data_IF_556723276866
#
_entry.id   IF_556723276866
#
_cell.length_a   1.000
_cell.length_b   1.000
_cell.length_c   1.000
_cell.angle_alpha   90.00
_cell.angle_beta   90.00
_cell.angle_gamma   90.00
#
_symmetry.space_group_name_H-M   'P 1'
#
loop_
_entity.id
_entity.type
_entity.pdbx_description
1 polymer ?
#
# COMPACT_ATOMS: atom_id res chain seq x y z
N UNK A 1 -41.15 12.89 2.24
CA UNK A 1 -40.50 12.32 0.83
C UNK A 1 -40.07 13.83 0.03
N UNK A 2 -38.66 13.66 -0.98
CA UNK A 2 -37.88 12.32 -1.12
C UNK A 2 -36.93 11.73 -0.68
N UNK A 3 -36.45 10.42 -0.62
CA UNK A 3 -35.16 9.46 -0.90
C UNK A 3 -34.19 9.84 -2.16
N UNK A 4 -33.04 10.16 -1.12
CA UNK A 4 -31.78 10.37 -2.39
C UNK A 4 -30.82 8.90 -2.48
N UNK A 5 -31.12 7.79 -3.23
CA UNK A 5 -30.43 6.98 -3.21
C UNK A 5 -28.91 7.11 -3.61
N UNK A 6 -28.11 6.78 -2.27
CA UNK A 6 -26.47 6.93 -2.28
C UNK A 6 -25.73 5.22 -2.97
N UNK A 7 -25.20 5.84 -4.49
CA UNK A 7 -25.00 4.98 -4.95
C UNK A 7 -23.84 3.87 -4.35
N UNK A 8 -23.44 2.97 -4.18
CA UNK A 8 -22.62 2.32 -3.49
C UNK A 8 -20.98 2.03 -5.02
N UNK A 9 -20.47 2.71 -4.59
CA UNK A 9 -19.01 2.97 -5.97
C UNK A 9 -18.66 1.55 -5.79
N UNK A 10 -18.32 0.81 -6.98
CA UNK A 10 -17.48 -0.28 -7.08
C UNK A 10 -15.68 -0.15 -6.77
N UNK A 11 -15.42 -1.61 -6.07
CA UNK A 11 -14.11 -1.15 -6.19
C UNK A 11 -13.73 -2.08 -6.88
N UNK A 12 -12.67 -2.03 -7.93
CA UNK A 12 -11.86 -2.66 -8.15
C UNK A 12 -11.13 -4.17 -7.95
N UNK A 13 -11.90 -4.93 -7.85
CA UNK A 13 -11.11 -6.45 -7.84
C UNK A 13 -10.08 -6.59 -9.12
N UNK A 14 -8.50 -6.20 -8.95
CA UNK A 14 -7.41 -6.70 -9.71
C UNK A 14 -7.07 -8.46 -9.88
N UNK A 15 -7.33 -9.32 -10.84
CA UNK A 15 -7.17 -10.83 -10.51
C UNK A 15 -5.53 -10.60 -10.63
N UNK A 16 -5.69 -11.72 -9.57
CA UNK A 16 -3.89 -12.48 -9.06
C UNK A 16 -3.80 -13.40 -10.17
N UNK A 17 -2.53 -13.42 -10.61
CA UNK A 17 -2.47 -14.62 -11.68
C UNK A 17 -1.87 -15.88 -10.51
N UNK A 18 -2.36 -17.04 -11.17
CA UNK A 18 -2.09 -17.95 -10.89
C UNK A 18 -0.97 -19.00 -11.42
N UNK A 19 0.04 -19.92 -11.45
CA UNK A 19 0.71 -20.62 -12.40
C UNK A 19 -0.20 -21.51 -12.63
N UNK A 20 -0.30 -21.95 -14.10
CA UNK A 20 -0.84 -22.81 -14.79
C UNK A 20 -0.02 -24.13 -14.02
N UNK A 21 -0.33 -25.61 -14.13
CA UNK A 21 -0.01 -26.81 -14.35
C UNK A 21 -0.04 -27.78 -13.20
N UNK A 22 -1.23 -28.60 -13.21
CA UNK A 22 -0.93 -29.98 -12.21
C UNK A 22 -2.20 -30.06 -12.59
N UNK A 23 -2.48 -30.90 -13.79
CA UNK A 23 -3.59 -32.07 -14.46
C UNK A 23 -3.18 -33.26 -13.87
N UNK A 24 -3.89 -33.93 -13.03
CA UNK A 24 -4.00 -35.37 -12.17
C UNK A 24 -5.20 -36.15 -12.63
N UNK A 25 -5.25 -37.11 -13.30
CA UNK A 25 -6.83 -37.66 -13.65
C UNK A 25 -6.59 -39.05 -13.01
N UNK A 26 -8.14 -39.32 -12.23
CA UNK A 26 -8.10 -40.50 -11.43
C UNK A 26 -9.55 -40.11 -10.62
N UNK A 27 -10.87 -40.98 -10.25
CA UNK A 27 -11.12 -41.94 -11.34
C UNK A 27 -12.91 -41.82 -11.26
N UNK A 28 -13.51 -42.52 -11.78
CA UNK A 28 -14.94 -42.47 -12.15
C UNK A 28 -15.93 -43.02 -10.21
N UNK A 29 -16.54 -41.72 -10.30
CA UNK A 29 -17.86 -42.06 -9.33
C UNK A 29 -19.27 -41.22 -9.52
N UNK A 30 -19.96 -41.49 -9.83
CA UNK A 30 -21.27 -40.56 -10.35
C UNK A 30 -22.24 -40.03 -9.35
N UNK A 31 -22.01 -39.28 -9.18
CA UNK A 31 -24.01 -38.65 -8.76
C UNK A 31 -23.76 -37.03 -9.15
N UNK A 32 -24.50 -36.92 -10.17
CA UNK A 32 -25.15 -35.84 -10.20
C UNK A 32 -25.02 -34.32 -9.78
N UNK A 33 -24.45 -33.05 -10.55
CA UNK A 33 -25.39 -31.89 -11.10
C UNK A 33 -24.20 -31.38 -11.64
N UNK A 34 -24.60 -31.00 -13.15
CA UNK A 34 -24.10 -30.29 -13.93
C UNK A 34 -23.93 -28.60 -13.41
N UNK A 35 -22.48 -28.03 -13.77
CA UNK A 35 -22.40 -26.89 -14.28
C UNK A 35 -20.83 -26.38 -15.07
N UNK A 36 -20.54 -26.73 -15.79
CA UNK A 36 -19.46 -26.00 -16.78
C UNK A 36 -19.65 -24.74 -16.52
N UNK A 37 -19.05 -23.87 -15.84
CA UNK A 37 -19.27 -22.66 -15.58
C UNK A 37 -17.98 -21.99 -15.29
N UNK A 38 -17.59 -20.66 -16.71
CA UNK A 38 -17.04 -19.45 -16.66
C UNK A 38 -15.91 -19.27 -16.03
N UNK A 39 -14.30 -19.45 -16.21
CA UNK A 39 -12.99 -19.31 -15.98
C UNK A 39 -12.99 -17.83 -15.61
N UNK A 40 -12.98 -16.93 -14.58
CA UNK A 40 -12.50 -15.99 -14.93
C UNK A 40 -12.97 -14.93 -13.33
N UNK A 41 -14.06 -15.13 -12.35
CA UNK A 41 -14.60 -13.94 -11.97
C UNK A 41 -15.17 -14.43 -10.51
N UNK A 42 -15.35 -15.58 -10.40
CA UNK A 42 -16.39 -16.13 -9.17
C UNK A 42 -16.06 -17.03 -8.55
N UNK A 43 -14.88 -16.97 -7.49
CA UNK A 43 -14.63 -17.71 -6.27
C UNK A 43 -14.10 -16.71 -5.09
N UNK A 44 -14.87 -16.74 -4.20
CA UNK A 44 -15.03 -16.41 -2.62
C UNK A 44 -13.22 -16.38 -2.49
N UNK A 45 -13.20 -15.54 -1.39
CA UNK A 45 -11.94 -15.63 -1.25
C UNK A 45 -11.22 -16.87 0.12
N UNK A 46 -12.62 -17.46 0.24
CA UNK A 46 -12.36 -18.77 1.03
C UNK A 46 -11.74 -19.87 -0.19
N UNK A 47 -12.72 -19.89 -1.23
CA UNK A 47 -12.28 -20.89 -2.11
C UNK A 47 -11.06 -20.71 -2.70
N UNK A 48 -10.60 -19.49 -3.05
CA UNK A 48 -8.89 -19.07 -2.85
C UNK A 48 -7.92 -19.93 -1.88
N UNK A 49 -8.10 -19.07 -0.65
CA UNK A 49 -7.46 -19.89 0.22
C UNK A 49 -7.76 -21.84 0.61
N UNK A 50 -8.50 -22.31 0.43
CA UNK A 50 -8.77 -23.83 0.52
C UNK A 50 -7.87 -24.13 -0.70
N UNK A 51 -7.95 -23.68 -2.00
CA UNK A 51 -6.94 -24.21 -2.89
C UNK A 51 -5.81 -23.81 -3.05
N UNK A 52 -5.24 -22.84 -2.40
CA UNK A 52 -3.66 -22.40 -2.25
C UNK A 52 -3.28 -23.51 -1.02
N UNK A 53 -4.12 -23.93 0.24
CA UNK A 53 -3.58 -24.70 1.73
C UNK A 53 -3.50 -26.00 1.47
N UNK A 54 -4.67 -26.05 1.05
CA UNK A 54 -5.25 -27.84 0.66
C UNK A 54 -5.07 -28.25 -0.82
N UNK A 55 -4.15 -28.93 -0.80
CA UNK A 55 -3.51 -29.17 -2.21
C UNK A 55 -4.67 -30.92 -3.21
N UNK A 56 -5.15 -31.01 -1.54
CA UNK A 56 -5.74 -32.31 -1.80
C UNK A 56 -7.84 -31.91 -2.03
N UNK A 57 -7.95 -30.58 -1.70
CA UNK A 57 -9.25 -29.78 -2.46
C UNK A 57 -8.90 -29.48 -3.74
N UNK A 58 -9.78 -30.09 -4.85
CA UNK A 58 -10.00 -29.56 -5.62
C UNK A 58 -11.19 -27.98 -5.68
N UNK A 59 -11.51 -27.38 -6.71
CA UNK A 59 -12.57 -26.29 -6.87
C UNK A 59 -13.80 -26.75 -6.50
N UNK A 60 -14.27 -28.11 -6.89
CA UNK A 60 -15.57 -28.39 -6.48
C UNK A 60 -16.11 -28.77 -5.11
N UNK A 61 -14.59 -29.18 -4.72
CA UNK A 61 -15.17 -29.38 -3.53
C UNK A 61 -14.75 -27.77 -1.97
N UNK A 62 -13.83 -27.67 -3.10
CA UNK A 62 -13.55 -25.60 -2.27
C UNK A 62 -14.81 -25.31 -2.08
N UNK A 63 -15.57 -25.45 -3.27
CA UNK A 63 -17.06 -24.61 -3.44
C UNK A 63 -17.92 -25.56 -2.45
N UNK A 64 -17.72 -26.50 -2.40
CA UNK A 64 -19.10 -27.48 -1.28
C UNK A 64 -18.64 -27.08 -0.10
N UNK A 65 -17.49 -26.85 0.25
CA UNK A 65 -16.77 -26.70 1.76
C UNK A 65 -17.81 -24.93 2.50
N UNK A 66 -17.52 -24.23 1.20
CA UNK A 66 -18.50 -22.80 1.21
C UNK A 66 -19.21 -22.85 1.11
N UNK A 67 -20.32 -23.60 0.84
CA UNK A 67 -21.57 -23.39 0.35
C UNK A 67 -22.44 -24.06 1.42
N UNK A 68 -21.52 -25.22 2.14
CA UNK A 68 -22.22 -25.93 3.47
C UNK A 68 -22.03 -25.19 4.43
N UNK A 69 -20.35 -24.54 5.10
CA UNK A 69 -20.23 -23.87 6.38
C UNK A 69 -20.73 -22.27 6.15
N UNK A 70 -20.96 -21.50 5.00
CA UNK A 70 -21.06 -20.22 4.68
C UNK A 70 -19.93 -19.37 4.49
N UNK A 71 -20.01 -18.21 3.83
CA UNK A 71 -18.87 -17.37 3.21
C UNK A 71 -18.88 -16.63 4.72
N UNK A 72 -17.47 -16.89 5.49
CA UNK A 72 -17.09 -16.21 6.18
C UNK A 72 -16.73 -16.73 7.50
N UNK A 73 -17.11 -18.17 7.72
CA UNK A 73 -17.07 -19.33 8.97
C UNK A 73 -16.36 -20.66 8.43
N UNK A 74 -15.99 -20.37 7.13
CA UNK A 74 -14.62 -21.94 6.78
C UNK A 74 -13.92 -22.21 7.78
N UNK A 75 -12.94 -20.95 8.29
CA UNK A 75 -11.98 -21.18 8.71
C UNK A 75 -12.29 -21.45 10.42
N UNK A 76 -13.61 -20.96 11.11
CA UNK A 76 -13.49 -21.42 12.37
C UNK A 76 -14.27 -22.86 12.18
N UNK A 77 -15.07 -23.48 11.49
CA UNK A 77 -14.80 -24.62 11.18
C UNK A 77 -13.98 -25.57 11.59
N UNK A 78 -13.03 -25.35 10.38
CA UNK A 78 -11.55 -25.66 10.18
C UNK A 78 -10.81 -25.56 11.87
N UNK A 79 -10.62 -24.88 11.76
CA UNK A 79 -10.10 -24.67 13.35
C UNK A 79 -10.51 -25.53 14.22
N UNK A 80 -11.77 -25.61 14.29
CA UNK A 80 -12.73 -26.73 15.37
C UNK A 80 -11.86 -28.17 15.77
N UNK A 81 -12.14 -28.59 16.74
CA UNK A 81 -11.67 -30.11 17.32
C UNK A 81 -12.46 -31.28 16.01
N UNK A 82 -13.89 -30.95 15.68
CA UNK A 82 -14.66 -31.58 15.26
C UNK A 82 -14.48 -31.28 13.63
N UNK A 83 -13.71 -30.83 13.12
CA UNK A 83 -13.73 -30.35 11.73
C UNK A 83 -13.45 -31.80 10.69
N UNK A 84 -12.71 -32.56 11.02
CA UNK A 84 -12.85 -33.54 10.59
C UNK A 84 -14.12 -34.61 10.37
N UNK A 85 -15.30 -34.31 11.19
CA UNK A 85 -16.64 -35.15 11.13
C UNK A 85 -17.02 -34.01 10.35
N UNK A 86 -16.66 -33.09 10.67
CA UNK A 86 -18.18 -31.89 9.88
C UNK A 86 -17.66 -32.08 8.50
N UNK A 87 -16.18 -32.37 8.08
CA UNK A 87 -16.10 -32.71 6.73
C UNK A 87 -16.44 -33.89 5.89
N UNK A 88 -16.45 -34.76 6.70
CA UNK A 88 -16.49 -36.19 5.74
C UNK A 88 -18.32 -35.92 5.87
N UNK A 89 -18.75 -34.60 6.17
CA UNK A 89 -20.37 -34.71 6.04
C UNK A 89 -20.60 -34.17 4.03
N UNK A 90 -19.25 -33.71 3.61
CA UNK A 90 -19.98 -33.22 2.63
C UNK A 90 -19.25 -34.36 1.32
N UNK A 91 -20.24 -34.31 0.29
CA UNK A 91 -19.98 -35.00 -0.97
C UNK A 91 -18.54 -34.57 -1.48
N UNK A 92 -17.70 -36.00 -1.55
CA UNK A 92 -16.63 -35.80 -2.34
C UNK A 92 -15.63 -35.94 -1.14
N UNK A 93 -15.61 -35.78 -0.02
CA UNK A 93 -14.14 -35.68 1.16
C UNK A 93 -14.74 -37.19 2.07
N UNK A 94 -14.19 -37.99 1.64
CA UNK A 94 -14.27 -39.28 2.83
C UNK A 94 -13.53 -39.47 3.89
N UNK A 95 -13.52 -40.01 5.02
CA UNK A 95 -12.81 -39.71 6.43
C UNK A 95 -11.34 -39.71 5.99
N UNK A 96 -11.23 -40.38 5.57
CA UNK A 96 -9.52 -40.45 5.26
C UNK A 96 -8.69 -39.27 4.41
N UNK A 97 -9.99 -38.39 3.52
CA UNK A 97 -9.66 -37.17 3.24
C UNK A 97 -9.62 -36.27 4.29
N UNK A 98 -11.05 -36.21 4.58
CA UNK A 98 -11.36 -35.03 5.95
C UNK A 98 -10.10 -35.59 6.93
N UNK A 99 -9.68 -36.18 7.10
CA UNK A 99 -8.59 -35.89 8.18
C UNK A 99 -7.07 -35.44 7.84
N UNK A 100 -6.63 -36.26 6.13
CA UNK A 100 -5.62 -35.90 5.51
C UNK A 100 -5.89 -33.92 5.61
N UNK A 101 -6.91 -33.75 5.07
CA UNK A 101 -7.77 -32.03 5.31
C UNK A 101 -7.39 -31.83 6.54
N UNK A 102 -7.53 -31.86 7.66
CA UNK A 102 -7.21 -31.54 8.96
C UNK A 102 -6.18 -31.25 9.31
N UNK A 103 -5.38 -32.23 8.88
CA UNK A 103 -3.57 -32.28 9.46
C UNK A 103 -3.23 -31.26 8.67
N UNK A 104 -3.46 -31.07 7.13
CA UNK A 104 -2.67 -29.98 6.77
C UNK A 104 -3.27 -28.95 6.77
N UNK A 105 -4.45 -28.49 7.17
CA UNK A 105 -4.95 -27.36 7.58
C UNK A 105 -4.26 -26.78 9.24
N UNK A 106 -4.11 -27.78 9.79
CA UNK A 106 -3.18 -27.40 11.08
C UNK A 106 -2.06 -27.13 11.09
N UNK A 107 -1.32 -27.83 9.83
CA UNK A 107 0.43 -27.39 9.58
C UNK A 107 0.04 -25.89 8.62
N UNK A 108 -0.93 -25.44 7.95
CA UNK A 108 -0.95 -24.63 7.62
C UNK A 108 -1.61 -23.26 8.15
N UNK A 109 -2.17 -23.64 8.97
CA UNK A 109 -3.40 -22.56 9.63
C UNK A 109 -2.60 -21.32 10.13
N UNK A 110 -1.58 -21.30 11.00
CA UNK A 110 -0.47 -20.56 10.81
C UNK A 110 0.26 -19.77 10.26
N UNK A 111 0.64 -20.37 9.42
CA UNK A 111 0.86 -19.34 7.88
C UNK A 111 -0.20 -18.64 7.73
N UNK A 112 -1.58 -19.33 7.44
CA UNK A 112 -2.83 -18.81 6.91
C UNK A 112 -2.99 -17.51 7.79
N UNK A 113 -3.05 -17.65 9.02
CA UNK A 113 -3.57 -16.61 10.17
C UNK A 113 -2.50 -15.21 10.55
N UNK A 114 -0.94 -16.16 9.37
CA UNK A 114 -0.19 -14.60 9.99
C UNK A 114 -0.27 -13.63 8.25
N UNK A 115 -0.87 -14.31 7.11
CA UNK A 115 -0.70 -13.96 6.14
C UNK A 115 -2.35 -12.92 6.12
N UNK A 116 -3.01 -13.51 6.84
CA UNK A 116 -4.79 -13.22 6.86
C UNK A 116 -4.38 -11.44 7.55
N UNK A 117 -3.62 -12.02 8.59
CA UNK A 117 -3.24 -10.55 9.67
C UNK A 117 -2.58 -9.45 8.88
N UNK A 118 -1.51 -9.77 8.25
CA UNK A 118 -0.76 -9.17 7.56
C UNK A 118 -1.60 -8.76 6.11
N UNK A 119 -2.62 -8.79 5.62
CA UNK A 119 -3.27 -8.53 4.57
C UNK A 119 -4.75 -7.36 5.27
N UNK A 120 -5.15 -8.06 6.99
CA UNK A 120 -5.99 -6.91 7.34
C UNK A 120 -5.01 -5.47 7.60
N UNK A 121 -3.86 -5.32 7.52
CA UNK A 121 -2.64 -3.85 7.75
C UNK A 121 -2.41 -3.66 6.81
N UNK A 122 -3.08 -4.12 5.58
CA UNK A 122 -2.65 -3.35 4.07
C UNK A 122 -1.25 -3.85 3.82
N UNK A 123 -0.88 -4.98 4.22
CA UNK A 123 0.23 -5.88 2.77
C UNK A 123 -0.33 -6.66 2.50
N UNK A 124 0.08 -6.56 1.20
CA UNK A 124 -0.46 -7.39 0.02
C UNK A 124 0.63 -8.39 -0.49
N UNK A 125 0.25 -9.76 -1.48
CA UNK A 125 0.56 -9.69 -2.08
C UNK A 125 2.27 -10.34 -2.03
N UNK A 126 2.92 -9.92 -3.33
CA UNK A 126 4.73 -9.80 -3.27
C UNK A 126 5.39 -9.22 -1.97
N UNK A 127 4.41 -8.37 -1.43
CA UNK A 127 5.29 -7.47 -0.05
C UNK A 127 5.20 -8.61 1.14
N UNK A 128 4.22 -9.75 1.47
CA UNK A 128 4.52 -11.12 2.31
C UNK A 128 6.02 -11.73 1.54
N UNK A 129 5.67 -11.75 0.48
CA UNK A 129 7.21 -12.60 0.11
C UNK A 129 8.04 -11.67 0.99
N UNK A 130 8.62 -10.64 0.30
CA UNK A 130 9.66 -10.35 0.48
C UNK A 130 10.25 -10.01 1.81
N UNK A 131 9.20 -9.64 2.79
CA UNK A 131 9.05 -9.02 4.20
C UNK A 131 9.09 -10.52 4.74
N UNK A 132 8.64 -12.16 4.58
CA UNK A 132 8.98 -12.86 5.47
C UNK A 132 10.16 -13.71 4.71
N UNK A 133 10.39 -12.96 3.59
CA UNK A 133 12.28 -13.67 2.93
C UNK A 133 13.24 -12.73 4.42
N UNK A 134 12.89 -11.41 4.56
CA UNK A 134 13.57 -10.95 5.58
C UNK A 134 13.96 -11.01 7.09
N UNK A 135 12.54 -11.34 7.57
CA UNK A 135 11.93 -11.56 8.90
C UNK A 135 12.08 -13.08 9.53
N UNK A 136 12.32 -14.01 8.50
CA UNK A 136 12.21 -15.33 8.88
C UNK A 136 10.67 -16.08 8.92
N UNK A 137 9.76 -15.35 9.68
CA UNK A 137 8.89 -15.58 10.43
C UNK A 137 7.69 -14.91 10.21
N UNK A 138 6.18 -15.18 9.91
CA UNK A 138 5.26 -14.05 9.86
C UNK A 138 4.83 -13.93 11.36
N UNK A 139 5.03 -14.45 12.33
CA UNK A 139 5.56 -14.32 14.08
C UNK A 139 6.29 -13.07 13.78
N UNK A 140 7.35 -13.40 13.84
CA UNK A 140 8.52 -12.21 13.91
C UNK A 140 8.55 -10.74 13.21
N UNK A 141 7.50 -10.86 11.74
CA UNK A 141 7.54 -10.01 10.94
C UNK A 141 6.10 -8.91 11.66
N UNK A 142 5.43 -10.00 12.20
CA UNK A 142 4.01 -9.15 13.04
C UNK A 142 4.76 -7.99 14.20
N UNK A 143 5.57 -8.42 14.88
CA UNK A 143 6.20 -8.33 15.77
C UNK A 143 6.98 -6.76 16.04
N UNK A 144 7.68 -7.24 14.63
CA UNK A 144 8.25 -5.56 13.56
C UNK A 144 7.70 -4.65 13.78
N UNK A 145 6.30 -5.16 12.88
CA UNK A 145 5.37 -4.23 12.44
C UNK A 145 4.49 -3.51 13.47
N UNK A 146 4.31 -4.37 14.06
CA UNK A 146 3.31 -3.51 15.55
C UNK A 146 4.79 -2.45 16.13
N UNK A 147 5.60 -2.90 16.21
CA UNK A 147 6.75 -1.57 17.25
C UNK A 147 7.01 -0.61 16.23
N UNK A 148 7.50 -1.21 15.06
CA UNK A 148 8.21 0.43 14.00
C UNK A 148 7.75 -0.39 12.70
N UNK A 149 6.33 0.09 12.12
CA UNK A 149 6.17 -0.34 10.87
C UNK A 149 6.47 0.35 9.32
N UNK A 150 7.28 1.67 10.28
CA UNK A 150 8.12 1.94 9.14
C UNK A 150 10.21 1.34 9.08
N UNK A 151 10.36 0.65 9.72
CA UNK A 151 11.40 0.13 9.66
C UNK A 151 11.67 -1.01 8.60
N UNK A 152 10.55 -2.34 8.50
CA UNK A 152 10.64 -3.15 7.79
C UNK A 152 10.38 -2.76 6.68
N UNK A 153 9.08 -2.15 6.42
CA UNK A 153 8.68 -1.66 4.86
C UNK A 153 9.93 -0.91 4.08
N UNK A 154 11.05 -0.13 5.13
CA UNK A 154 11.74 0.53 4.16
C UNK A 154 13.03 -0.20 3.83
N UNK A 155 13.04 -1.47 4.38
CA UNK A 155 14.09 -2.36 4.34
C UNK A 155 13.81 -2.54 2.97
N UNK A 156 12.93 -2.52 2.37
CA UNK A 156 12.56 -3.47 1.01
C UNK A 156 12.12 -2.63 0.15
N UNK A 157 13.45 -2.12 -0.75
CA UNK A 157 13.83 -1.74 -1.48
C UNK A 157 12.15 -0.85 -2.83
N UNK A 158 11.54 -2.10 -2.69
CA UNK A 158 10.63 -1.57 -4.13
C UNK A 158 9.36 -0.75 -3.42
N UNK A 159 9.16 -0.93 -1.91
CA UNK A 159 8.14 0.01 -1.05
C UNK A 159 8.84 1.37 -0.86
N UNK A 160 7.30 2.01 -1.32
CA UNK A 160 7.68 3.53 -0.68
C UNK A 160 7.01 3.79 0.48
N UNK A 161 7.53 5.20 0.54
CA UNK A 161 6.89 5.62 2.20
C UNK A 161 5.48 4.98 2.28
N UNK A 162 4.54 5.58 1.52
CA UNK A 162 2.78 5.55 1.35
C UNK A 162 2.63 3.86 2.33
N UNK A 163 3.73 2.84 1.76
CA UNK A 163 3.18 1.82 2.11
C UNK A 163 3.24 1.60 3.86
N UNK A 164 4.24 1.99 4.74
CA UNK A 164 4.57 2.15 5.34
C UNK A 164 3.46 2.71 6.40
N UNK A 165 3.08 4.29 5.78
CA UNK A 165 2.18 5.21 5.75
C UNK A 165 0.65 4.48 5.95
N UNK A 166 0.34 3.35 5.31
CA UNK A 166 -0.72 2.90 5.08
C UNK A 166 -1.16 1.73 6.41
N UNK A 167 0.63 0.78 6.10
CA UNK A 167 0.56 -0.02 7.50
C UNK A 167 0.43 0.72 8.99
N UNK A 168 0.85 1.66 9.14
CA UNK A 168 1.18 2.60 10.20
C UNK A 168 -0.51 3.52 10.20
N UNK A 169 -1.07 3.60 9.61
CA UNK A 169 -2.47 3.86 9.53
C UNK A 169 -3.81 2.51 10.13
N UNK A 170 -3.18 1.53 9.65
CA UNK A 170 -3.97 0.32 10.04
C UNK A 170 -4.20 -0.34 10.84
N UNK A 171 -2.57 -0.19 11.90
CA UNK A 171 -2.27 -0.27 13.46
C UNK A 171 -2.19 1.17 14.18
N UNK A 172 -2.91 1.96 13.40
CA UNK A 172 -3.55 2.61 14.57
C UNK A 172 -2.03 3.88 14.89
N UNK A 173 -0.82 3.74 14.90
CA UNK A 173 0.41 4.45 15.28
C UNK A 173 0.01 5.75 15.32
N UNK A 174 0.52 6.57 16.59
CA UNK A 174 0.33 7.94 16.36
C UNK A 174 0.62 8.55 15.72
N UNK A 175 0.08 9.74 15.07
CA UNK A 175 0.77 10.17 14.08
C UNK A 175 2.08 11.51 14.05
N UNK A 176 1.87 11.43 15.51
CA UNK A 176 2.96 12.13 15.92
C UNK A 176 4.81 11.51 16.41
N UNK A 177 4.61 10.07 15.98
CA UNK A 177 5.42 9.13 16.06
C UNK A 177 6.94 9.51 15.53
N UNK A 178 8.09 9.13 16.24
CA UNK A 178 9.45 9.54 15.99
C UNK A 178 9.62 8.38 14.96
N UNK A 179 9.56 7.41 14.81
CA UNK A 179 9.67 6.71 13.56
C UNK A 179 9.56 6.77 12.59
N UNK A 180 8.02 7.45 12.36
CA UNK A 180 7.25 8.29 10.97
C UNK A 180 8.20 9.35 10.74
N UNK A 181 8.20 10.74 12.08
CA UNK A 181 9.58 11.44 11.51
C UNK A 181 11.02 11.33 11.10
N UNK A 182 11.59 10.39 11.30
CA UNK A 182 12.73 9.78 10.94
C UNK A 182 12.32 9.26 9.49
N UNK A 183 11.31 8.39 9.11
CA UNK A 183 11.35 7.89 7.78
C UNK A 183 10.90 9.07 6.92
N UNK A 184 9.97 9.74 6.94
CA UNK A 184 10.49 11.03 6.38
C UNK A 184 11.23 12.03 6.07
N UNK A 185 12.29 11.93 6.94
CA UNK A 185 13.03 12.77 6.55
C UNK A 185 14.03 12.03 5.94
N UNK A 186 14.45 10.59 6.39
CA UNK A 186 15.29 10.07 5.48
C UNK A 186 14.97 9.69 3.83
N UNK A 187 13.23 9.39 3.64
CA UNK A 187 12.55 9.65 2.11
C UNK A 187 12.67 11.21 1.74
N UNK A 188 13.07 11.94 2.77
CA UNK A 188 13.30 13.23 1.62
C UNK A 188 15.04 13.32 0.80
N UNK A 189 15.76 12.74 2.34
CA UNK A 189 16.96 12.89 1.69
C UNK A 189 16.87 12.12 0.57
N UNK A 190 16.73 10.92 1.05
CA UNK A 190 16.97 10.12 -0.89
C UNK A 190 16.74 10.66 -1.51
N UNK A 191 15.09 11.20 -1.98
CA UNK A 191 14.48 11.98 -2.79
C UNK A 191 15.65 12.83 -3.91
N UNK A 192 16.25 14.06 -2.24
CA UNK A 192 17.04 14.96 -2.84
C UNK A 192 18.58 14.10 -3.45
N UNK A 193 18.81 13.16 -2.91
CA UNK A 193 20.19 12.64 -3.37
C UNK A 193 19.69 11.52 -4.89
N UNK A 194 18.58 11.80 -4.83
CA UNK A 194 18.53 10.79 -6.66
C UNK A 194 17.88 11.58 -7.32
N UNK A 195 17.35 13.10 -7.00
CA UNK A 195 16.87 14.27 -8.23
C UNK A 195 18.04 14.60 -8.72
N UNK A 196 19.63 14.23 -8.99
CA UNK A 196 20.60 15.02 -9.70
C UNK A 196 21.32 16.23 -9.74
N UNK A 197 20.74 16.88 -8.66
CA UNK A 197 20.89 18.18 -8.36
C UNK A 197 22.00 18.72 -7.70
N UNK A 198 22.93 19.57 -8.55
CA UNK A 198 24.54 19.72 -8.18
C UNK A 198 25.20 20.20 -6.88
N UNK A 199 24.22 19.31 -5.60
CA UNK A 199 24.55 19.22 -4.57
C UNK A 199 24.04 17.78 -3.48
N UNK A 200 24.32 16.76 -3.33
CA UNK A 200 23.72 15.73 -2.21
C UNK A 200 22.84 16.03 -1.19
N UNK A 201 23.32 17.57 -1.05
CA UNK A 201 22.75 18.03 0.62
C UNK A 201 21.20 18.85 0.66
N UNK A 202 21.04 18.95 1.52
CA UNK A 202 19.44 19.79 1.65
C UNK A 202 20.38 20.29 2.95
N UNK A 203 20.40 22.15 3.17
CA UNK A 203 20.21 22.80 4.08
C UNK A 203 19.20 22.54 5.25
N UNK A 204 19.18 22.50 6.88
CA UNK A 204 18.46 22.37 7.70
C UNK A 204 16.82 22.85 7.40
N UNK A 205 16.78 24.12 6.83
CA UNK A 205 15.52 24.61 6.11
C UNK A 205 14.87 24.13 5.33
N UNK A 206 15.44 23.65 4.26
CA UNK A 206 14.78 22.94 3.19
C UNK A 206 14.15 21.34 3.75
N UNK A 207 15.68 20.73 4.52
CA UNK A 207 15.55 19.78 4.93
C UNK A 207 13.59 19.55 5.72
N UNK A 208 13.11 20.52 6.35
CA UNK A 208 12.49 20.73 7.20
C UNK A 208 11.07 20.85 6.66
N UNK A 209 11.35 22.00 5.82
CA UNK A 209 10.46 22.50 5.02
C UNK A 209 9.67 21.51 3.71
N UNK A 210 10.37 20.50 3.20
CA UNK A 210 10.31 19.70 2.27
C UNK A 210 9.08 18.27 3.40
N UNK A 211 9.86 18.40 4.52
CA UNK A 211 9.19 17.02 5.06
C UNK A 211 8.07 17.28 5.42
N UNK A 212 8.04 18.72 6.18
CA UNK A 212 6.34 19.16 6.46
C UNK A 212 5.39 18.84 5.71
N UNK A 213 5.44 18.45 4.42
CA UNK A 213 4.83 19.25 3.49
C UNK A 213 4.67 18.02 2.83
N UNK A 214 5.24 16.87 3.00
CA UNK A 214 4.91 15.04 2.99
C UNK A 214 4.33 14.93 3.85
N UNK A 215 4.66 15.38 4.90
CA UNK A 215 3.65 15.07 6.37
C UNK A 215 2.33 15.11 6.21
N UNK A 216 2.13 16.32 5.65
CA UNK A 216 1.18 16.90 5.30
C UNK A 216 0.56 16.30 4.50
N UNK A 217 0.74 16.08 3.13
CA UNK A 217 0.09 15.30 2.35
C UNK A 217 -0.16 13.66 2.73
N UNK A 218 0.64 13.16 3.06
CA UNK A 218 0.44 11.89 4.04
C UNK A 218 -0.68 12.17 4.80
N UNK A 219 -0.44 12.80 5.84
CA UNK A 219 -1.47 12.85 6.81
C UNK A 219 -3.08 12.83 6.36
N UNK A 220 -3.00 13.80 4.97
CA UNK A 220 -4.18 14.34 4.38
C UNK A 220 -5.15 12.87 3.30
N UNK A 221 -3.69 12.10 3.23
CA UNK A 221 -4.11 10.73 2.46
C UNK A 221 -4.62 9.64 3.36
N UNK A 222 -4.31 9.53 4.68
CA UNK A 222 -4.43 8.19 5.51
C UNK A 222 -4.68 8.93 7.19
N UNK A 223 -5.08 9.93 6.57
CA UNK A 223 -6.00 10.95 8.27
C UNK A 223 -5.07 10.65 9.40
N UNK A 224 -3.79 10.98 9.37
CA UNK A 224 -2.84 11.15 10.31
C UNK A 224 -2.16 12.66 10.22
N UNK A 225 -3.23 13.78 10.38
CA UNK A 225 -2.26 14.87 10.44
C UNK A 225 -0.80 15.11 11.46
N UNK A 226 -0.09 15.41 11.10
CA UNK A 226 1.32 16.01 11.95
C UNK A 226 1.40 16.64 12.77
N UNK A 227 1.59 16.61 13.97
CA UNK A 227 0.65 17.13 15.07
C UNK A 227 1.23 18.83 15.01
N UNK A 228 0.31 20.26 15.05
CA UNK A 228 1.21 21.32 14.99
C UNK A 228 1.98 21.33 16.61
N UNK A 229 3.03 22.25 16.10
CA UNK A 229 4.24 22.77 17.00
C UNK A 229 5.36 21.71 17.16
N UNK A 230 5.15 20.33 16.37
CA UNK A 230 6.26 19.48 17.02
C UNK A 230 6.61 19.68 15.86
N UNK A 231 8.22 19.59 16.62
CA UNK A 231 9.59 19.52 15.64
C UNK A 231 10.01 18.49 15.05
N UNK A 232 10.65 18.62 14.23
CA UNK A 232 11.49 17.53 13.58
C UNK A 232 13.00 17.55 13.82
N UNK A 233 13.58 18.58 14.56
CA UNK A 233 14.90 18.32 14.82
C UNK A 233 15.55 17.65 15.83
N UNK A 234 14.59 17.27 17.10
CA UNK A 234 15.15 16.07 18.19
C UNK A 234 15.01 14.55 17.14
N UNK A 235 13.93 14.32 15.88
CA UNK A 235 14.42 13.22 15.42
C UNK A 235 15.76 12.91 14.44
N UNK A 236 16.01 14.34 13.86
CA UNK A 236 17.20 14.63 13.04
C UNK A 236 18.44 14.32 13.57
N UNK A 237 18.40 15.25 14.64
CA UNK A 237 19.80 14.72 15.62
C UNK A 237 19.93 13.40 16.18
N UNK A 238 18.86 12.62 16.53
CA UNK A 238 19.13 11.13 16.55
C UNK A 238 19.64 10.57 15.33
N UNK A 239 19.19 10.59 14.38
CA UNK A 239 19.67 10.06 13.10
C UNK A 239 21.26 10.35 12.80
N UNK A 240 21.60 11.63 12.92
CA UNK A 240 22.73 11.94 13.15
C UNK A 240 24.00 11.73 13.91
N UNK A 241 23.16 11.29 15.47
CA UNK A 241 23.94 10.36 16.62
C UNK A 241 24.43 8.80 15.78
N UNK A 242 23.09 8.71 15.43
CA UNK A 242 23.11 6.87 14.81
C UNK A 242 23.63 6.71 13.42
N UNK A 243 24.62 8.04 12.77
CA UNK A 243 25.47 8.15 11.54
C UNK A 243 24.61 7.74 10.20
N UNK A 244 22.80 8.01 10.55
CA UNK A 244 21.85 7.62 9.49
C UNK A 244 22.06 8.89 8.45
N UNK A 245 22.36 10.19 9.09
CA UNK A 245 22.52 11.27 8.66
C UNK A 245 23.74 12.16 8.38
N UNK A 246 24.38 12.43 8.01
CA UNK A 246 25.45 13.53 7.84
C UNK A 246 25.40 14.90 8.40
N UNK A 247 25.58 15.92 8.71
CA UNK A 247 25.57 16.91 9.49
C UNK A 247 26.66 17.76 9.20
N UNK A 248 26.87 18.43 7.78
CA UNK A 248 28.09 19.13 7.68
C UNK A 248 28.00 20.64 8.10
N UNK A 249 28.40 21.48 8.34
CA UNK A 249 28.71 22.91 8.71
C UNK A 249 28.93 23.45 7.49
N UNK A 250 27.81 24.60 7.20
CA UNK A 250 27.94 25.22 5.62
C UNK A 250 28.48 25.76 5.37
N UNK A 251 30.56 25.40 5.00
CA UNK A 251 31.53 26.04 4.94
C UNK A 251 31.76 25.56 3.45
N UNK A 252 30.74 24.65 3.29
CA UNK A 252 31.20 23.62 1.69
C UNK A 252 30.08 24.01 0.97
N UNK A 253 29.00 24.36 0.64
CA UNK A 253 27.87 24.18 -0.23
C UNK A 253 28.66 25.88 -0.90
N UNK A 254 28.10 25.86 -2.32
CA UNK A 254 28.52 27.62 -2.77
C UNK A 254 27.51 27.84 -3.12
N UNK A 255 27.65 29.17 -2.67
CA UNK A 255 25.83 30.00 -2.87
C UNK A 255 25.27 30.11 -4.01
N UNK A 256 24.15 28.66 -3.71
CA UNK A 256 23.12 28.91 -4.92
C UNK A 256 22.45 30.09 -5.10
N UNK A 257 22.72 31.75 -5.11
CA UNK A 257 22.52 32.67 -5.25
C UNK A 257 23.04 34.00 -5.99
N UNK A 258 23.50 33.26 -7.51
CA UNK A 258 24.57 34.18 -8.39
C UNK A 258 24.26 33.54 -9.65
N UNK A 259 23.07 33.79 -10.73
CA UNK A 259 22.57 33.40 -11.83
C UNK A 259 21.77 34.20 -12.35
N UNK A 260 21.80 35.35 -11.74
CA UNK A 260 21.14 36.63 -13.18
C UNK A 260 21.67 36.24 -14.53
N UNK A 261 20.88 35.45 -15.01
CA UNK A 261 21.16 35.30 -16.69
C UNK A 261 20.95 36.78 -17.15
N UNK A 262 22.21 37.07 -18.12
CA UNK A 262 22.38 38.54 -18.81
C UNK A 262 21.87 38.26 -19.78
N UNK A 263 20.86 39.02 -20.66
CA UNK A 263 20.55 38.10 -21.89
C UNK A 263 21.72 38.16 -22.97
N UNK A 264 21.77 37.17 -23.81
CA UNK A 264 22.05 36.92 -25.02
C UNK A 264 21.12 35.35 -25.69
N UNK A 265 20.62 35.88 -27.03
CA UNK A 265 20.77 35.16 -28.05
C UNK A 265 19.84 33.80 -27.71
N UNK A 266 18.62 34.45 -27.81
CA UNK A 266 17.56 33.00 -28.52
C UNK A 266 16.65 33.88 -29.77
N UNK A 267 17.37 33.39 -30.86
CA UNK A 267 16.74 33.78 -31.99
C UNK A 267 15.27 33.21 -32.52
N UNK A 268 14.28 33.62 -32.26
CA UNK A 268 12.69 33.02 -32.92
C UNK A 268 13.04 32.66 -34.36
N UNK A 269 12.43 31.14 -34.01
CA UNK A 269 12.21 30.30 -35.58
C UNK A 269 10.63 31.16 -36.03
N UNK A 270 10.93 31.62 -37.15
CA UNK A 270 9.66 32.01 -37.80
C UNK A 270 8.65 30.74 -38.36
N UNK A 271 7.26 31.57 -37.78
CA UNK A 271 6.25 30.59 -38.37
C UNK A 271 4.63 31.78 -38.19
N UNK A 272 4.33 32.07 -39.62
CA UNK A 272 2.94 32.16 -40.55
C UNK A 272 1.76 32.90 -39.81
N UNK A 273 1.81 34.21 -39.88
CA UNK A 273 0.25 34.33 -40.27
C UNK A 273 -1.20 34.67 -38.99
N UNK A 274 -1.13 36.30 -38.68
CA UNK A 274 -2.19 36.65 -39.61
C UNK A 274 -2.22 38.42 -39.50
N UNK A 275 -2.19 39.27 -39.95
CA UNK A 275 -2.54 40.46 -40.21
C UNK A 275 -4.22 40.44 -40.18
N UNK A 276 -4.95 41.64 -39.30
CA UNK A 276 -5.25 42.79 -39.52
C UNK A 276 -6.27 43.80 -38.91
N UNK A 277 -5.75 44.39 -38.39
CA UNK A 277 -7.19 45.76 -38.21
C UNK A 277 -7.91 46.51 -36.91
N UNK A 278 -6.60 47.31 -36.46
CA UNK A 278 -7.15 48.44 -36.06
C UNK A 278 -8.58 49.00 -35.05
N UNK A 279 -7.99 49.89 -33.88
CA UNK A 279 -8.89 50.95 -33.65
C UNK A 279 -8.61 51.00 -31.91
N UNK A 280 -8.29 52.35 -31.57
CA UNK A 280 -9.14 53.27 -30.88
C UNK A 280 -8.23 52.99 -29.11
N UNK A 281 -7.66 53.63 -28.43
CA UNK A 281 -7.03 54.90 -27.67
C UNK A 281 -8.87 54.99 -27.28
N UNK A 282 -8.60 55.39 -25.91
CA UNK A 282 -9.37 56.43 -24.97
C UNK A 282 -11.07 55.43 -24.49
N UNK A 283 -10.80 55.05 -23.07
CA UNK A 283 -11.50 54.93 -22.06
C UNK A 283 -11.65 53.88 -20.77
N UNK A 284 -10.51 54.34 -20.06
CA UNK A 284 -11.39 53.74 -19.01
C UNK A 284 -10.23 54.14 -17.25
N UNK A 285 -9.85 55.26 -17.77
CA UNK A 285 -9.58 56.43 -16.67
C UNK A 285 -9.97 57.06 -16.10
N UNK A 286 -11.02 56.34 -15.53
CA UNK A 286 -12.28 57.10 -14.83
C UNK A 286 -13.03 56.47 -14.21
N UNK A 287 -13.01 56.00 -13.21
CA UNK A 287 -13.74 55.47 -12.10
C UNK A 287 -12.89 55.36 -10.35
N UNK A 288 -12.12 56.18 -10.45
CA UNK A 288 -12.15 56.58 -9.20
C UNK A 288 -11.80 57.90 -8.91
N UNK A 289 -12.81 58.02 -8.64
CA UNK A 289 -13.49 59.72 -7.29
C UNK A 289 -14.78 59.69 -7.47
N UNK A 290 -15.72 59.49 -6.34
CA UNK A 290 -16.33 59.94 -5.64
C UNK A 290 -17.19 58.81 -4.96
N UNK A 291 -16.64 58.41 -3.37
CA UNK A 291 -17.01 58.14 -1.93
C UNK A 291 -16.09 57.90 -0.87
N UNK A 292 -16.10 59.17 -0.48
CA UNK A 292 -16.01 59.61 0.96
C UNK A 292 -15.37 60.75 1.31
N UNK A 293 -16.30 61.51 1.71
CA UNK A 293 -16.09 63.03 2.57
C UNK A 293 -16.01 63.80 1.95
#
# INVERSE_FOLDING_TARGET
MPQRQLQRGGVARLPLLLPTGLVRRAGSGGCCLSRAATWGLLWSDEEVILLRYLPQVGPATARSIVDKFGSGNVQNVLNSTDAAERLSAICGTGDGTAEDIKKEWDASARTYQDLAWLTRHQVHGSCHASLLQLHGSGAALRSALSQNPYAPIGAVKRYKLRHAEAVGAALKCRAGAPERAAAVLLHVLHAASSSGSHGCGLTWQQLQQTAIVELADLGSRHGRPWPAGQSLRPRAELLARAGKIVAEEAKLLPDQHGSRRTAAGVTPVSSGSNAATTGSSSQQQQQQQQAAV
#
